data_IF_211734835463
#
_entry.id   IF_211734835463
#
_cell.length_a   1.000
_cell.length_b   1.000
_cell.length_c   1.000
_cell.angle_alpha   90.00
_cell.angle_beta   90.00
_cell.angle_gamma   90.00
#
_symmetry.space_group_name_H-M   'P 1'
#
loop_
_entity.id
_entity.type
_entity.pdbx_description
1 polymer ?
#
# COMPACT_ATOMS: atom_id res chain seq x y z
N UNK A 1 5.57 -23.83 -6.20
CA UNK A 1 5.75 -22.58 -5.13
C UNK A 1 4.57 -21.75 -4.09
N UNK A 2 3.46 -22.04 -4.75
CA UNK A 2 2.03 -21.25 -3.83
C UNK A 2 2.76 -21.22 -2.51
N UNK A 3 2.99 -21.96 -1.57
CA UNK A 3 3.33 -22.02 -0.23
C UNK A 3 3.70 -21.50 0.43
N UNK A 4 4.93 -20.15 0.18
CA UNK A 4 5.85 -18.94 0.88
C UNK A 4 4.90 -18.03 0.67
N UNK A 5 3.85 -17.57 0.02
CA UNK A 5 3.38 -16.65 -0.07
C UNK A 5 2.31 -16.54 1.36
N UNK A 6 1.63 -17.13 1.68
CA UNK A 6 0.88 -17.81 2.81
C UNK A 6 1.57 -17.26 4.23
N UNK A 7 2.61 -17.43 4.29
CA UNK A 7 3.50 -17.38 5.86
C UNK A 7 3.69 -16.17 6.06
N UNK A 8 3.67 -14.72 5.19
CA UNK A 8 3.80 -13.44 5.63
C UNK A 8 2.65 -12.89 6.15
N UNK A 9 1.67 -13.43 5.83
CA UNK A 9 0.39 -11.99 6.47
C UNK A 9 0.10 -12.62 7.96
N UNK A 10 0.39 -13.82 7.84
CA UNK A 10 0.29 -14.73 9.58
C UNK A 10 0.87 -14.17 10.50
N UNK A 11 2.17 -13.98 10.61
CA UNK A 11 2.57 -13.28 11.50
C UNK A 11 2.21 -11.82 12.21
N UNK A 12 1.25 -11.18 11.19
CA UNK A 12 0.01 -9.87 11.68
C UNK A 12 -0.34 -10.09 12.57
N UNK A 13 -0.72 -11.26 12.10
CA UNK A 13 -2.33 -11.89 13.43
C UNK A 13 -1.95 -12.56 14.61
N UNK A 14 -0.47 -13.08 14.69
CA UNK A 14 -0.19 -14.19 15.52
C UNK A 14 0.24 -13.32 17.22
N UNK A 15 0.71 -12.27 17.26
CA UNK A 15 1.24 -12.00 18.13
C UNK A 15 0.40 -11.33 19.13
N UNK A 16 -0.90 -12.01 19.08
CA UNK A 16 -2.26 -11.48 19.90
C UNK A 16 -2.67 -12.60 20.89
N UNK A 17 -2.29 -14.45 20.57
CA UNK A 17 -2.23 -15.06 20.95
C UNK A 17 -1.88 -16.07 21.56
N UNK A 18 -0.95 -15.55 22.40
CA UNK A 18 -0.30 -16.55 23.29
C UNK A 18 -0.43 -16.48 24.59
N UNK A 19 -1.18 -16.64 25.25
CA UNK A 19 -1.63 -16.96 26.91
C UNK A 19 -2.93 -17.88 26.88
N UNK A 20 -2.63 -19.33 26.75
CA UNK A 20 -3.39 -20.49 27.23
C UNK A 20 -2.63 -21.56 26.76
N UNK A 21 -1.70 -22.48 27.04
CA UNK A 21 -1.65 -24.09 27.46
C UNK A 21 -2.51 -24.64 28.07
N UNK A 22 -3.65 -24.79 28.15
CA UNK A 22 -4.29 -26.53 28.12
C UNK A 22 -4.73 -27.36 27.65
N UNK A 23 -3.96 -28.53 27.93
CA UNK A 23 -4.18 -30.14 26.96
C UNK A 23 -5.55 -30.58 26.68
N UNK A 24 -5.66 -30.75 25.76
CA UNK A 24 -7.11 -31.53 24.94
C UNK A 24 -6.95 -32.80 24.52
N UNK A 25 -7.86 -33.79 25.18
CA UNK A 25 -8.09 -35.18 24.93
C UNK A 25 -8.70 -35.61 23.69
N UNK A 26 -7.97 -36.28 23.10
CA UNK A 26 -9.11 -36.49 21.59
C UNK A 26 -9.94 -37.32 21.72
N UNK A 27 -11.16 -36.46 21.51
CA UNK A 27 -12.63 -37.56 21.55
C UNK A 27 -13.05 -36.73 20.47
N UNK A 28 -13.63 -37.11 19.17
CA UNK A 28 -13.99 -36.92 17.82
C UNK A 28 -15.38 -36.28 18.52
N UNK A 29 -15.95 -34.86 17.71
CA UNK A 29 -16.86 -34.55 18.07
C UNK A 29 -18.21 -35.07 17.37
N UNK A 30 -19.42 -34.94 17.88
CA UNK A 30 -20.42 -35.28 17.67
C UNK A 30 -21.12 -34.25 16.37
N UNK A 31 -22.12 -34.72 15.44
CA UNK A 31 -22.59 -33.90 14.53
C UNK A 31 -22.82 -32.67 14.83
N UNK A 32 -23.83 -32.79 16.41
CA UNK A 32 -24.57 -31.82 16.69
C UNK A 32 -23.89 -30.50 17.16
N UNK A 33 -22.35 -31.09 18.01
CA UNK A 33 -21.29 -30.05 17.96
C UNK A 33 -20.16 -29.64 17.20
N UNK A 34 -20.27 -30.24 15.95
CA UNK A 34 -19.96 -29.94 14.32
C UNK A 34 -20.94 -28.85 14.10
N UNK A 35 -22.43 -28.68 14.39
CA UNK A 35 -23.32 -27.73 14.07
C UNK A 35 -23.21 -26.57 14.47
N UNK A 36 -22.55 -26.36 15.71
CA UNK A 36 -22.49 -24.86 16.60
C UNK A 36 -20.74 -24.95 16.42
N UNK A 37 -20.07 -25.17 15.62
CA UNK A 37 -18.62 -24.55 15.26
C UNK A 37 -19.17 -23.17 14.28
N UNK A 38 -18.68 -21.95 14.78
CA UNK A 38 -19.31 -20.57 13.93
C UNK A 38 -18.46 -21.22 12.61
N UNK A 39 -19.10 -21.14 11.27
CA UNK A 39 -18.59 -21.03 10.11
C UNK A 39 -17.83 -20.01 10.15
N UNK A 40 -16.23 -20.12 9.98
CA UNK A 40 -15.59 -19.46 9.91
C UNK A 40 -15.77 -18.65 8.68
N UNK A 41 -16.09 -17.43 8.32
CA UNK A 41 -16.18 -16.71 6.95
C UNK A 41 -15.44 -16.92 6.00
N UNK A 42 -16.12 -17.64 5.22
CA UNK A 42 -16.00 -18.22 4.09
C UNK A 42 -14.26 -17.70 3.52
N UNK A 43 -13.50 -18.55 3.32
CA UNK A 43 -12.05 -18.23 2.40
C UNK A 43 -12.22 -16.82 1.76
N UNK A 44 -11.87 -15.74 2.19
CA UNK A 44 -11.79 -14.86 1.27
C UNK A 44 -10.53 -14.80 0.04
N UNK A 45 -11.32 -15.51 -1.12
CA UNK A 45 -10.56 -15.62 -2.29
C UNK A 45 -9.84 -14.66 -2.58
N UNK A 46 -8.41 -14.28 -2.50
CA UNK A 46 -7.40 -13.61 -3.16
C UNK A 46 -7.14 -13.79 -4.31
N UNK A 47 -7.01 -12.72 -5.42
CA UNK A 47 -7.27 -13.17 -6.32
C UNK A 47 -5.43 -13.36 -7.36
N UNK A 48 -4.80 -13.79 -8.57
CA UNK A 48 -3.74 -13.55 -8.65
C UNK A 48 -2.70 -12.82 -7.92
N UNK A 49 -2.97 -11.43 -7.35
CA UNK A 49 -2.65 -10.34 -7.53
C UNK A 49 -2.71 -9.87 -5.83
N UNK A 50 -3.56 -10.56 -4.93
CA UNK A 50 -3.42 -10.76 -3.96
C UNK A 50 -5.05 -9.78 -3.37
N UNK A 51 -5.76 -9.20 -4.54
CA UNK A 51 -6.89 -8.07 -3.90
C UNK A 51 -8.03 -9.16 -3.98
N UNK A 52 -8.82 -8.34 -2.65
CA UNK A 52 -9.81 -9.48 -1.93
C UNK A 52 -11.27 -8.54 -2.71
N UNK A 53 -11.34 -7.51 -3.25
CA UNK A 53 -12.21 -6.72 -4.42
C UNK A 53 -13.47 -6.15 -3.25
N UNK A 54 -13.04 -5.37 -2.29
CA UNK A 54 -13.44 -4.42 -1.32
C UNK A 54 -14.70 -4.12 -2.08
N UNK A 55 -15.95 -4.87 -1.98
CA UNK A 55 -17.10 -3.88 -2.97
C UNK A 55 -17.47 -2.58 -2.04
N UNK A 56 -17.86 -1.47 -2.10
CA UNK A 56 -18.27 -0.20 -1.44
C UNK A 56 -19.09 0.14 -1.92
N UNK A 57 -20.63 0.11 -1.40
CA UNK A 57 -22.03 0.32 -2.29
C UNK A 57 -21.64 2.04 -1.20
N UNK A 58 -22.20 2.81 -2.61
CA UNK A 58 -22.41 4.33 -2.21
C UNK A 58 -23.82 4.21 -1.60
N UNK A 59 -24.30 5.38 -0.77
CA UNK A 59 -25.50 5.52 -0.59
C UNK A 59 -26.35 6.72 -1.61
N UNK A 60 -27.22 5.99 -1.61
CA UNK A 60 -28.01 6.81 -2.89
C UNK A 60 -28.43 8.16 -2.61
N UNK A 61 -28.67 8.70 -1.32
CA UNK A 61 -28.68 9.68 -0.29
C UNK A 61 -27.24 10.94 -1.02
N UNK A 62 -26.02 9.94 -1.01
CA UNK A 62 -24.68 10.50 -0.68
C UNK A 62 -24.73 11.49 -2.44
N UNK A 63 -24.42 13.17 -1.75
CA UNK A 63 -23.96 13.90 -3.05
C UNK A 63 -22.59 14.47 -2.73
N UNK A 64 -22.27 14.63 -4.24
CA UNK A 64 -20.64 14.56 -4.21
C UNK A 64 -20.33 15.47 -5.03
N UNK A 65 -19.96 16.78 -4.97
CA UNK A 65 -19.52 17.72 -5.86
C UNK A 65 -18.84 17.54 -7.19
N UNK A 66 -17.95 16.52 -7.56
CA UNK A 66 -17.99 15.79 -8.72
C UNK A 66 -17.46 14.07 -8.64
N UNK A 67 -17.67 13.73 -9.57
CA UNK A 67 -17.12 11.94 -9.87
C UNK A 67 -15.58 11.57 -9.22
N UNK A 68 -15.04 12.88 -9.35
CA UNK A 68 -13.71 12.10 -8.69
C UNK A 68 -13.79 11.99 -6.81
N UNK A 69 -14.46 13.04 -6.33
CA UNK A 69 -14.52 12.98 -5.08
C UNK A 69 -15.49 11.52 -4.68
N UNK A 70 -16.53 11.59 -5.65
CA UNK A 70 -17.53 10.33 -5.68
C UNK A 70 -16.24 9.08 -5.84
N UNK A 71 -15.21 9.04 -6.44
CA UNK A 71 -14.23 7.76 -7.25
C UNK A 71 -13.24 7.80 -5.77
N UNK A 72 -12.82 9.07 -5.18
CA UNK A 72 -12.25 8.94 -3.89
C UNK A 72 -12.73 8.24 -2.37
N UNK A 73 -14.03 8.57 -2.48
CA UNK A 73 -15.18 7.93 -1.58
C UNK A 73 -14.72 6.58 -1.64
N UNK A 74 -15.35 6.22 -2.81
CA UNK A 74 -14.95 4.64 -3.04
C UNK A 74 -13.77 4.22 -2.41
N UNK A 75 -12.69 4.59 -2.73
CA UNK A 75 -11.10 4.04 -2.58
C UNK A 75 -10.96 4.01 -1.14
N UNK A 76 -11.40 5.02 -0.88
CA UNK A 76 -10.88 5.32 1.08
C UNK A 76 -11.47 3.90 1.83
N UNK A 77 -13.20 4.62 1.01
CA UNK A 77 -13.72 3.30 1.77
C UNK A 77 -13.34 1.93 1.83
N UNK A 78 -12.88 2.02 0.85
CA UNK A 78 -12.38 0.30 0.18
C UNK A 78 -10.91 0.34 1.18
N UNK A 79 -10.18 1.16 1.09
CA UNK A 79 -8.97 0.98 2.12
C UNK A 79 -9.35 0.74 3.47
N UNK A 80 -10.48 1.31 4.14
CA UNK A 80 -10.75 1.69 5.24
C UNK A 80 -11.07 0.25 5.74
N UNK A 81 -11.79 -0.22 4.86
CA UNK A 81 -12.35 -1.72 4.75
C UNK A 81 -10.81 -2.65 5.24
N UNK A 82 -9.67 -2.47 4.67
CA UNK A 82 -8.77 -3.28 4.08
C UNK A 82 -7.54 -2.80 5.48
N UNK A 83 -7.72 -1.74 6.30
CA UNK A 83 -7.51 -1.58 7.45
C UNK A 83 -7.94 -2.41 8.73
N UNK A 84 -6.87 -3.26 9.24
CA UNK A 84 -7.43 -4.01 10.68
C UNK A 84 -6.84 -3.34 11.99
N UNK A 85 -5.67 -2.68 11.61
CA UNK A 85 -5.74 -1.52 13.20
C UNK A 85 -5.14 -0.35 12.90
N UNK A 86 -5.58 0.43 13.81
CA UNK A 86 -5.49 2.07 13.62
C UNK A 86 -5.40 2.66 14.78
N UNK A 87 -4.26 2.36 15.64
CA UNK A 87 -4.01 2.69 17.13
C UNK A 87 -4.17 4.35 17.34
N UNK A 88 -4.28 4.82 16.28
CA UNK A 88 -4.21 6.16 16.61
C UNK A 88 -5.42 7.30 16.39
N UNK A 89 -6.59 5.85 15.67
CA UNK A 89 -7.68 6.71 15.09
C UNK A 89 -7.54 7.60 13.83
N UNK A 90 -6.32 7.61 13.35
CA UNK A 90 -6.51 8.35 12.11
C UNK A 90 -7.37 8.40 10.95
N UNK A 91 -8.25 7.64 11.01
CA UNK A 91 -8.99 7.21 9.76
C UNK A 91 -10.46 7.08 10.44
N UNK A 92 -10.64 7.43 11.76
CA UNK A 92 -11.67 7.31 12.53
C UNK A 92 -12.97 7.83 11.52
N UNK A 93 -12.91 9.21 11.34
CA UNK A 93 -13.61 10.43 10.79
C UNK A 93 -13.79 10.45 9.34
N UNK A 94 -13.03 9.10 8.43
CA UNK A 94 -13.38 8.98 7.14
C UNK A 94 -14.76 8.30 6.96
N UNK A 95 -16.04 8.84 6.97
CA UNK A 95 -17.42 8.54 7.02
C UNK A 95 -18.29 9.60 6.19
N UNK A 96 -19.11 9.35 5.29
CA UNK A 96 -19.82 10.20 4.95
C UNK A 96 -19.42 11.10 3.83
N UNK A 97 -20.10 12.02 2.75
CA UNK A 97 -19.58 12.23 1.36
C UNK A 97 -18.46 13.31 1.53
N UNK A 98 -18.12 13.88 2.84
CA UNK A 98 -17.18 15.13 2.52
C UNK A 98 -15.83 14.46 3.02
N UNK A 99 -14.93 13.89 1.91
CA UNK A 99 -13.79 13.59 1.65
C UNK A 99 -12.66 14.35 1.74
N UNK A 100 -12.88 15.52 1.60
CA UNK A 100 -11.86 16.43 1.88
C UNK A 100 -11.71 17.26 3.34
N UNK A 101 -13.21 16.75 4.23
CA UNK A 101 -12.78 17.05 5.69
C UNK A 101 -12.14 15.37 6.80
N UNK A 102 -12.26 14.59 5.66
CA UNK A 102 -11.45 13.73 6.29
C UNK A 102 -9.57 13.59 6.95
N UNK A 103 -9.47 13.36 8.02
CA UNK A 103 -8.25 13.68 8.46
C UNK A 103 -7.03 12.77 7.51
N UNK A 104 -5.96 13.74 7.56
CA UNK A 104 -4.72 13.00 6.29
C UNK A 104 -5.24 13.15 5.05
N UNK A 105 -6.01 13.64 4.95
CA UNK A 105 -6.24 13.90 3.29
C UNK A 105 -6.46 14.79 2.86
N UNK A 106 -5.71 15.06 1.33
CA UNK A 106 -6.06 16.46 1.18
C UNK A 106 -6.59 17.08 0.03
N UNK A 107 -7.28 17.59 -0.12
CA UNK A 107 -7.68 18.11 -1.03
C UNK A 107 -7.02 19.74 -1.64
N UNK A 108 -7.13 19.70 -3.05
CA UNK A 108 -6.88 20.70 -3.96
C UNK A 108 -7.41 21.22 -5.58
N UNK A 109 -7.36 22.40 -5.79
CA UNK A 109 -7.76 22.48 -7.53
C UNK A 109 -7.02 21.59 -8.08
N UNK A 110 -7.82 20.93 -8.95
CA UNK A 110 -6.98 20.11 -10.35
C UNK A 110 -5.81 21.21 -11.02
N UNK A 111 -5.30 20.73 -11.50
CA UNK A 111 -3.88 21.61 -12.35
C UNK A 111 -4.41 22.02 -13.90
N UNK A 112 -5.39 21.25 -14.31
CA UNK A 112 -6.04 21.34 -15.95
C UNK A 112 -7.45 21.74 -15.63
N UNK A 113 -7.78 22.01 -14.50
CA UNK A 113 -9.01 22.63 -14.40
C UNK A 113 -9.41 23.33 -12.45
N UNK A 114 -8.93 24.28 -12.32
CA UNK A 114 -9.20 25.23 -10.99
C UNK A 114 -9.92 25.19 -10.55
N UNK A 115 -11.63 24.57 -11.36
CA UNK A 115 -13.04 24.70 -10.54
C UNK A 115 -13.54 23.65 -9.75
N UNK A 116 -12.43 22.15 -10.67
CA UNK A 116 -12.65 21.29 -9.69
C UNK A 116 -12.00 20.36 -8.81
N UNK A 117 -12.09 20.53 -7.32
CA UNK A 117 -11.32 19.94 -6.30
C UNK A 117 -11.15 18.63 -6.51
N UNK A 118 -9.71 18.35 -5.80
CA UNK A 118 -9.68 16.63 -6.35
C UNK A 118 -8.89 16.53 -4.87
N UNK A 119 -8.83 14.93 -4.30
CA UNK A 119 -7.59 14.46 -3.50
C UNK A 119 -6.44 14.40 -4.13
N UNK A 120 -5.64 15.20 -3.94
CA UNK A 120 -4.35 15.37 -4.33
C UNK A 120 -3.02 15.32 -3.56
N UNK A 121 -3.69 14.62 -2.11
CA UNK A 121 -2.80 14.04 -1.20
C UNK A 121 -3.02 13.42 0.22
N UNK A 122 -2.15 12.32 0.34
CA UNK A 122 -2.88 11.53 1.10
C UNK A 122 -1.72 11.36 2.37
N UNK A 123 -1.76 12.03 3.78
CA UNK A 123 -0.44 12.04 4.52
C UNK A 123 -0.92 10.69 5.84
N UNK A 124 -0.55 9.73 6.27
CA UNK A 124 -0.22 8.69 6.98
C UNK A 124 0.10 8.69 7.60
N UNK A 125 1.93 9.18 7.92
CA UNK A 125 2.96 9.23 7.93
C UNK A 125 3.04 8.82 10.41
N UNK A 126 3.66 7.69 9.91
CA UNK A 126 3.66 7.30 11.52
C UNK A 126 2.41 7.08 12.43
N UNK A 127 1.59 6.59 11.69
CA UNK A 127 0.04 5.69 12.09
C UNK A 127 0.15 4.21 12.74
N UNK A 128 1.09 3.78 12.66
CA UNK A 128 1.05 2.11 13.04
C UNK A 128 0.18 1.59 12.36
N UNK A 129 -0.63 1.95 11.70
CA UNK A 129 -1.73 1.62 11.16
C UNK A 129 -1.60 0.12 10.53
N UNK A 130 -2.02 -0.69 10.53
CA UNK A 130 -1.64 -2.26 9.98
C UNK A 130 -3.02 -2.34 9.14
N UNK A 131 -2.71 -2.75 7.74
CA UNK A 131 -3.50 -3.64 6.90
C UNK A 131 -2.83 -3.56 5.32
N UNK A 132 -3.51 -3.66 4.26
CA UNK A 132 -2.62 -3.57 3.50
C UNK A 132 -3.76 -2.65 2.15
N UNK A 133 -3.25 -2.35 0.95
CA UNK A 133 -3.46 -1.33 0.05
C UNK A 133 -4.45 -2.38 -0.98
N UNK A 134 -5.50 -1.57 -1.01
CA UNK A 134 -6.88 -2.48 -2.09
C UNK A 134 -6.65 -1.70 -3.72
N UNK A 135 -6.70 -2.80 -4.45
CA UNK A 135 -6.35 -2.11 -5.99
C UNK A 135 -7.27 -1.00 -6.23
N UNK A 136 -8.51 -1.27 -5.17
CA UNK A 136 -9.49 0.26 -5.59
C UNK A 136 -8.68 1.54 -5.40
N UNK A 137 -7.99 1.51 -4.52
CA UNK A 137 -6.64 2.84 -4.21
C UNK A 137 -6.60 3.80 -5.66
N UNK A 138 -6.13 2.72 -6.60
CA UNK A 138 -5.86 3.17 -8.28
C UNK A 138 -7.37 4.30 -8.98
N UNK A 139 -8.37 4.11 -8.09
CA UNK A 139 -9.64 5.70 -8.42
C UNK A 139 -9.08 7.09 -8.20
N UNK A 140 -7.95 6.57 -7.33
CA UNK A 140 -7.32 8.61 -6.64
C UNK A 140 -6.61 8.80 -7.99
N UNK A 141 -6.88 8.86 -9.18
CA UNK A 141 -6.25 9.09 -10.12
C UNK A 141 -5.40 10.52 -10.50
N UNK A 142 -6.15 11.38 -9.56
CA UNK A 142 -5.79 12.81 -9.25
C UNK A 142 -4.69 13.13 -7.84
N UNK A 143 -4.42 11.81 -7.36
CA UNK A 143 -3.10 11.87 -6.31
C UNK A 143 -1.72 12.66 -6.45
N UNK A 144 -1.34 13.53 -6.29
CA UNK A 144 -0.19 13.49 -6.73
C UNK A 144 1.03 13.00 -4.84
N UNK A 145 0.48 13.03 -3.76
CA UNK A 145 1.46 12.36 -2.76
C UNK A 145 0.78 11.35 -2.17
N UNK A 146 1.32 10.41 -1.82
CA UNK A 146 1.38 9.57 -1.01
C UNK A 146 2.05 8.91 0.13
N UNK A 147 1.75 9.32 1.15
CA UNK A 147 3.03 9.38 2.33
C UNK A 147 2.59 8.50 3.21
N UNK A 148 2.52 7.33 3.61
CA UNK A 148 2.14 6.58 4.78
C UNK A 148 3.03 5.63 5.29
N UNK A 149 4.33 6.31 5.55
CA UNK A 149 5.83 6.01 6.07
C UNK A 149 5.37 5.72 7.79
N UNK A 150 6.46 4.72 8.57
CA UNK A 150 6.21 4.26 9.53
C UNK A 150 4.55 3.63 9.60
N UNK A 151 4.28 2.72 8.81
CA UNK A 151 3.28 1.62 9.26
C UNK A 151 3.09 0.44 8.81
N UNK A 152 2.19 -0.30 8.92
CA UNK A 152 2.76 -1.97 9.43
C UNK A 152 1.71 -2.49 7.98
N UNK A 153 1.61 -1.51 7.09
CA UNK A 153 1.05 -1.81 5.31
C UNK A 153 1.66 -2.90 5.39
N UNK A 154 1.56 -3.85 4.97
CA UNK A 154 1.84 -5.64 4.22
C UNK A 154 1.43 -6.50 3.03
N UNK A 155 1.71 -6.95 2.22
CA UNK A 155 1.29 -7.12 1.07
C UNK A 155 1.96 -6.35 -0.33
N UNK A 156 1.87 -6.70 -1.40
CA UNK A 156 2.55 -6.41 -2.40
C UNK A 156 2.21 -4.93 -2.88
N UNK A 157 2.43 -3.59 -3.50
CA UNK A 157 1.70 -2.66 -4.27
C UNK A 157 0.61 -3.00 -5.31
N UNK A 158 -0.09 -2.41 -5.36
CA UNK A 158 -1.07 -2.89 -6.57
C UNK A 158 -1.22 -2.29 -7.43
N UNK A 159 -1.16 -3.63 -8.58
CA UNK A 159 -0.39 -3.10 -10.18
C UNK A 159 -1.09 -1.82 -10.80
N UNK A 160 -2.27 -1.84 -10.04
CA UNK A 160 -3.23 -0.66 -10.44
C UNK A 160 -2.72 0.67 -10.14
N UNK A 161 -1.63 0.63 -9.56
CA UNK A 161 -1.19 2.10 -9.31
C UNK A 161 -0.36 2.89 -10.23
N UNK A 162 -0.42 1.91 -11.73
CA UNK A 162 0.19 2.82 -12.83
C UNK A 162 -1.07 3.69 -13.61
N UNK A 163 -2.29 3.63 -12.84
CA UNK A 163 -3.27 4.47 -13.28
C UNK A 163 -3.33 6.32 -12.33
N UNK A 164 -2.44 6.32 -11.43
CA UNK A 164 -2.05 7.28 -10.47
C UNK A 164 -1.02 8.24 -11.36
N UNK A 165 -1.37 8.77 -12.53
CA UNK A 165 -1.04 9.56 -13.73
C UNK A 165 0.23 10.58 -13.27
N UNK A 166 -0.77 11.38 -11.80
CA UNK A 166 -0.03 12.42 -11.50
C UNK A 166 0.84 12.19 -10.45
N UNK A 167 0.88 11.14 -9.55
CA UNK A 167 1.53 10.87 -8.65
C UNK A 167 3.43 11.32 -8.46
N UNK A 168 3.84 12.06 -7.78
CA UNK A 168 4.92 13.03 -7.73
C UNK A 168 5.94 12.27 -6.68
N UNK A 169 5.15 11.71 -5.74
CA UNK A 169 6.09 12.16 -4.30
C UNK A 169 5.21 10.39 -3.69
N UNK A 170 6.45 9.27 -3.97
CA UNK A 170 5.41 8.27 -3.43
C UNK A 170 6.48 7.79 -2.05
N UNK A 171 5.96 8.07 -0.66
CA UNK A 171 6.76 7.81 0.18
C UNK A 171 6.35 5.83 0.97
N UNK A 172 6.61 4.94 1.08
CA UNK A 172 5.98 3.85 1.37
C UNK A 172 7.17 2.83 2.50
N UNK A 173 7.92 3.76 2.60
CA UNK A 173 9.05 3.61 3.90
C UNK A 173 8.76 3.00 5.05
N UNK A 174 9.54 2.34 5.91
CA UNK A 174 9.15 1.79 7.03
C UNK A 174 7.67 1.26 7.03
N UNK A 175 7.52 -0.10 6.37
CA UNK A 175 6.32 -0.78 6.14
C UNK A 175 6.70 -2.42 6.22
N UNK A 176 5.56 -3.25 5.84
CA UNK A 176 5.62 -4.75 5.77
C UNK A 176 5.71 -4.98 4.51
N UNK A 177 5.73 -4.23 3.38
CA UNK A 177 6.00 -4.63 1.94
C UNK A 177 6.77 -5.47 1.21
N UNK A 178 6.17 -6.52 0.86
CA UNK A 178 7.34 -7.84 0.38
C UNK A 178 6.89 -8.44 -0.99
N UNK A 179 7.51 -9.36 -1.34
CA UNK A 179 7.40 -9.70 -2.87
C UNK A 179 8.48 -8.90 -3.71
N UNK A 180 7.94 -9.09 -5.35
CA UNK A 180 9.30 -8.48 -6.10
C UNK A 180 9.10 -7.08 -6.07
N UNK A 181 10.23 -6.51 -6.46
CA UNK A 181 10.31 -4.97 -6.71
C UNK A 181 9.47 -4.57 -7.35
N UNK A 182 8.23 -3.60 -7.02
CA UNK A 182 7.03 -2.94 -8.01
C UNK A 182 7.39 -2.41 -9.30
N UNK A 183 7.48 -2.73 -10.25
CA UNK A 183 7.62 -2.94 -11.94
C UNK A 183 6.33 -1.09 -11.84
N UNK A 184 5.27 -1.12 -11.03
CA UNK A 184 4.23 -0.48 -11.49
C UNK A 184 5.25 0.99 -11.09
N UNK A 185 5.89 1.26 -9.98
CA UNK A 185 6.51 2.60 -9.78
C UNK A 185 7.41 2.81 -10.68
N UNK A 186 7.66 2.29 -11.96
CA UNK A 186 8.17 2.53 -13.37
C UNK A 186 7.40 3.03 -14.52
N UNK A 187 6.01 2.58 -14.51
CA UNK A 187 4.84 3.24 -15.22
C UNK A 187 4.10 4.72 -14.85
N UNK A 188 4.88 4.94 -13.66
CA UNK A 188 4.02 6.06 -13.17
C UNK A 188 4.92 7.68 -13.90
N UNK A 189 4.09 8.11 -14.67
CA UNK A 189 5.26 9.20 -15.84
C UNK A 189 5.58 10.79 -14.96
N UNK A 190 4.70 10.81 -13.91
CA UNK A 190 5.30 12.04 -12.64
C UNK A 190 5.98 12.11 -12.08
N UNK A 191 6.14 10.79 -11.54
CA UNK A 191 7.02 10.12 -10.27
C UNK A 191 8.54 10.91 -10.35
N UNK A 192 8.87 11.94 -8.99
CA UNK A 192 10.14 12.11 -8.81
C UNK A 192 11.09 11.55 -7.37
N UNK A 193 10.11 11.52 -6.50
CA UNK A 193 10.58 10.79 -5.41
C UNK A 193 9.77 9.61 -5.11
N UNK A 194 10.41 8.60 -4.59
CA UNK A 194 10.12 7.49 -4.29
C UNK A 194 11.57 6.90 -3.06
N UNK A 195 10.34 6.61 -2.10
CA UNK A 195 11.04 5.90 -0.91
C UNK A 195 10.30 4.58 -0.43
N UNK A 196 10.97 3.60 -0.65
CA UNK A 196 10.58 2.38 -0.46
C UNK A 196 11.87 1.54 0.55
N UNK A 197 12.39 2.53 1.72
CA UNK A 197 12.97 1.87 2.86
C UNK A 197 12.49 1.27 3.71
N UNK A 198 13.51 -0.08 4.43
CA UNK A 198 12.82 -0.47 5.58
C UNK A 198 11.50 -1.54 4.97
N UNK A 199 11.96 -2.03 4.04
CA UNK A 199 10.81 -3.08 3.93
C UNK A 199 11.38 -4.32 3.06
N UNK A 200 10.62 -5.49 3.01
CA UNK A 200 10.78 -6.89 2.48
C UNK A 200 10.82 -7.10 0.76
N UNK A 201 10.78 -6.30 0.41
CA UNK A 201 11.40 -6.32 -0.95
C UNK A 201 12.39 -7.38 -1.77
N UNK A 202 12.12 -8.21 -3.07
CA UNK A 202 13.35 -9.21 -2.89
C UNK A 202 13.03 -9.12 -3.99
N UNK A 203 14.53 -9.87 -4.95
CA UNK A 203 14.33 -9.93 -6.18
C UNK A 203 15.72 -9.13 -6.42
N UNK A 204 15.42 -8.66 -7.74
CA UNK A 204 16.68 -7.73 -8.66
C UNK A 204 15.92 -6.41 -9.10
N UNK A 205 16.27 -5.30 -8.28
CA UNK A 205 16.06 -3.91 -9.11
C UNK A 205 16.13 -3.85 -10.23
N UNK A 206 14.93 -3.43 -11.02
CA UNK A 206 15.20 -3.29 -12.09
C UNK A 206 16.25 -2.45 -12.86
N UNK A 207 16.69 -2.10 -13.66
CA UNK A 207 17.69 -1.08 -14.25
C UNK A 207 16.97 0.12 -14.24
N UNK A 208 15.70 -0.37 -15.45
CA UNK A 208 15.09 0.99 -15.66
C UNK A 208 14.70 1.77 -14.63
N UNK A 209 14.90 1.45 -13.57
CA UNK A 209 13.98 2.37 -12.48
C UNK A 209 15.60 3.59 -12.15
N UNK A 210 16.93 3.41 -12.75
CA UNK A 210 18.16 4.12 -13.14
C UNK A 210 17.86 5.43 -13.91
N UNK A 211 17.21 4.62 -15.13
CA UNK A 211 16.84 5.15 -16.64
C UNK A 211 15.62 6.23 -16.67
N UNK A 212 15.25 6.57 -15.26
CA UNK A 212 13.30 6.88 -14.91
C UNK A 212 14.19 8.47 -14.84
N UNK A 213 13.91 9.51 -14.29
CA UNK A 213 13.80 11.00 -14.01
C UNK A 213 13.56 10.95 -13.07
N UNK A 214 14.07 10.47 -12.11
CA UNK A 214 13.94 10.55 -10.65
C UNK A 214 14.94 11.62 -9.91
N UNK A 215 14.39 12.35 -8.76
CA UNK A 215 15.18 13.93 -8.36
C UNK A 215 15.51 12.76 -7.02
N UNK A 216 15.17 11.82 -6.46
CA UNK A 216 15.66 10.96 -5.14
C UNK A 216 15.09 9.66 -5.54
N UNK A 217 15.48 8.73 -4.84
CA UNK A 217 15.52 7.25 -4.49
C UNK A 217 15.85 6.46 -3.74
N UNK A 218 15.29 5.99 -2.84
CA UNK A 218 15.31 5.19 -1.96
C UNK A 218 15.24 3.65 -1.69
N UNK A 219 16.20 2.96 -1.69
CA UNK A 219 15.86 1.25 -1.70
C UNK A 219 16.67 0.69 -0.68
N UNK A 220 17.60 1.64 0.27
CA UNK A 220 18.00 0.09 1.13
C UNK A 220 16.97 -0.29 2.06
N UNK A 221 17.27 -0.98 3.14
CA UNK A 221 17.06 -2.17 3.86
C UNK A 221 16.11 -2.78 3.35
N UNK A 222 16.16 -3.28 2.97
CA UNK A 222 15.10 -4.15 1.63
C UNK A 222 16.14 -5.47 1.47
N UNK A 223 15.17 -6.77 1.02
CA UNK A 223 16.11 -8.04 0.64
C UNK A 223 16.41 -8.25 -0.81
N UNK A 224 15.97 -6.97 -1.48
CA UNK A 224 16.47 -6.82 -3.25
C UNK A 224 17.57 -6.59 -2.99
N UNK A 225 18.35 -7.12 -4.10
CA UNK A 225 19.89 -6.82 -4.66
C UNK A 225 20.09 -5.47 -5.69
N UNK A 226 20.70 -5.09 -5.67
CA UNK A 226 20.86 -3.35 -6.64
C UNK A 226 21.43 -4.50 -7.93
N UNK A 227 20.90 -4.33 -9.26
CA UNK A 227 22.16 -4.82 -10.35
C UNK A 227 23.33 -4.31 -10.04
N UNK A 228 24.17 -5.20 -10.89
CA UNK A 228 25.90 -4.87 -11.23
C UNK A 228 26.27 -4.14 -11.84
N UNK A 229 27.32 -3.18 -11.36
CA UNK A 229 28.07 -1.95 -11.85
C UNK A 229 28.08 -2.03 -13.31
N UNK A 230 28.06 -3.47 -13.97
CA UNK A 230 28.05 -3.62 -15.23
C UNK A 230 26.43 -3.41 -15.88
N UNK A 231 25.76 -3.76 -15.56
CA UNK A 231 24.50 -3.14 -15.84
C UNK A 231 23.84 -2.11 -15.59
N UNK A 232 24.50 -1.17 -14.95
CA UNK A 232 23.88 0.42 -14.43
C UNK A 232 24.58 0.92 -15.33
N UNK A 233 24.36 0.82 -17.16
CA UNK A 233 25.28 1.26 -18.05
C UNK A 233 25.35 2.73 -18.20
N UNK A 234 26.90 3.50 -18.12
CA UNK A 234 27.60 4.81 -18.41
C UNK A 234 26.75 5.66 -18.06
N UNK A 235 25.88 5.92 -17.06
CA UNK A 235 25.02 7.07 -16.43
C UNK A 235 25.77 8.18 -15.50
N UNK A 236 26.82 7.56 -15.22
CA UNK A 236 27.78 8.38 -13.80
C UNK A 236 28.71 9.67 -14.32
N UNK A 237 28.67 9.72 -15.79
CA UNK A 237 29.18 10.37 -16.11
C UNK A 237 28.72 11.93 -16.84
N UNK A 238 27.46 12.55 -16.44
CA UNK A 238 27.12 14.05 -16.78
C UNK A 238 25.91 14.67 -15.91
N UNK A 239 26.11 14.32 -15.01
CA UNK A 239 25.11 15.07 -13.76
C UNK A 239 25.60 15.38 -12.52
N UNK A 240 26.28 16.52 -12.62
CA UNK A 240 26.79 16.73 -11.33
C UNK A 240 25.95 16.87 -10.44
N UNK A 241 26.79 16.27 -8.69
CA UNK A 241 25.60 16.38 -7.45
C UNK A 241 24.61 15.37 -7.42
N UNK A 242 25.19 13.73 -7.29
CA UNK A 242 24.29 13.42 -6.40
C UNK A 242 25.02 13.35 -5.25
N UNK A 243 24.44 13.27 -3.87
CA UNK A 243 24.99 13.54 -2.48
C UNK A 243 25.15 12.23 -2.26
N UNK A 244 25.95 11.59 -2.02
CA UNK A 244 26.45 9.70 -1.14
C UNK A 244 25.53 9.13 -0.98
N UNK A 245 25.15 8.41 -1.29
CA UNK A 245 23.93 7.35 -0.36
C UNK A 245 24.68 6.15 -1.31
N UNK A 246 25.77 5.93 -1.77
CA UNK A 246 26.43 4.29 -1.74
C UNK A 246 27.27 4.01 -0.60
N UNK A 247 27.05 4.15 0.40
CA UNK A 247 27.67 3.72 1.81
C UNK A 247 28.14 2.10 2.35
N UNK A 248 28.99 1.95 1.76
CA UNK A 248 29.73 0.61 1.84
C UNK A 248 29.45 -0.05 3.18
N UNK A 249 28.96 -1.62 2.70
CA UNK A 249 29.56 -2.26 3.95
C UNK A 249 29.25 -3.62 3.00
N UNK A 250 31.29 -4.17 3.10
CA UNK A 250 31.46 -4.96 3.34
C UNK A 250 30.80 -6.68 3.78
#
# INVERSE_FOLDING_TARGET
>A
MIKSHLSECHKCVLDLFLLSSSAFSSTGLSDAEAARIPQAPALSYRDEFGDRGESVRVPPSFKFPNDRLRNAYIALQAWKLAIFSDPKNLTGDWVGPDVCNYSNVFCAPLPSNASLIVVAGIDLNHGDIAGYLPETLSLLADLALFHINSNRFCGIIPHKFERLKLLFELDLSNNRFAGRFPDVVLRLPSLKFLDLRYNEFEGTVPKELFDKDLDAIFINDNRAATPRRGDIGTLIHNRGHLPSLLDETS
#
